data_IF_360458045183
#
_entry.id   IF_360458045183
#
_cell.length_a   1.000
_cell.length_b   1.000
_cell.length_c   1.000
_cell.angle_alpha   90.00
_cell.angle_beta   90.00
_cell.angle_gamma   90.00
#
_symmetry.space_group_name_H-M   'P 1'
#
loop_
_entity.id
_entity.type
_entity.pdbx_description
1 polymer ?
#
# COMPACT_ATOMS: atom_id res chain seq x y z
N UNK A 1 17.29 31.31 -30.94
CA UNK A 1 16.22 30.10 -31.74
C UNK A 1 15.59 29.41 -30.65
N UNK A 2 14.31 29.97 -31.43
CA UNK A 2 12.99 29.55 -30.36
C UNK A 2 12.29 28.04 -30.75
N UNK A 3 12.53 27.57 -32.05
CA UNK A 3 12.03 26.70 -32.74
C UNK A 3 12.20 25.36 -32.21
N UNK A 4 13.56 25.32 -31.48
CA UNK A 4 14.19 23.74 -30.87
C UNK A 4 13.30 23.35 -29.83
N UNK A 5 12.58 24.08 -28.90
CA UNK A 5 12.35 24.39 -27.49
C UNK A 5 10.75 23.99 -27.64
N UNK A 6 10.07 23.72 -28.82
CA UNK A 6 8.47 23.62 -28.79
C UNK A 6 8.81 22.11 -29.65
N UNK A 7 9.58 21.86 -30.37
CA UNK A 7 9.63 19.99 -30.59
C UNK A 7 9.79 19.16 -29.78
N UNK A 8 10.74 19.49 -28.60
CA UNK A 8 11.21 18.82 -27.30
C UNK A 8 9.97 18.97 -26.59
N UNK A 9 9.26 19.58 -26.66
CA UNK A 9 7.83 19.82 -25.36
C UNK A 9 6.88 19.18 -26.08
N UNK A 10 6.62 18.51 -27.30
CA UNK A 10 5.75 17.70 -27.95
C UNK A 10 6.43 16.54 -27.90
N UNK A 11 7.26 16.18 -28.11
CA UNK A 11 8.09 14.93 -28.11
C UNK A 11 8.26 14.16 -26.90
N UNK A 12 8.35 15.02 -25.78
CA UNK A 12 8.16 14.46 -24.16
C UNK A 12 6.84 13.94 -24.05
N UNK A 13 5.69 15.23 -24.21
CA UNK A 13 4.34 14.37 -24.27
C UNK A 13 3.89 13.52 -24.45
N UNK A 14 4.73 13.26 -25.71
CA UNK A 14 4.37 11.68 -27.04
C UNK A 14 4.66 10.65 -25.93
N UNK A 15 5.75 10.37 -25.28
CA UNK A 15 6.44 9.64 -24.91
C UNK A 15 5.91 9.14 -23.67
N UNK A 16 5.79 10.53 -22.69
CA UNK A 16 4.76 10.33 -21.27
C UNK A 16 3.77 9.92 -21.84
N UNK A 17 2.27 10.20 -22.29
CA UNK A 17 1.56 9.43 -22.30
C UNK A 17 1.15 8.46 -23.06
N UNK A 18 2.34 7.35 -23.83
CA UNK A 18 2.45 6.24 -24.05
C UNK A 18 3.05 5.32 -22.87
N UNK A 19 3.94 6.10 -22.30
CA UNK A 19 4.02 4.81 -20.65
C UNK A 19 3.55 5.07 -19.47
N UNK A 20 2.17 6.44 -19.58
CA UNK A 20 1.47 6.16 -18.16
C UNK A 20 1.06 4.75 -17.88
N UNK A 21 0.39 3.87 -18.64
CA UNK A 21 -0.49 2.66 -18.59
C UNK A 21 0.72 2.30 -17.87
N UNK A 22 2.03 1.88 -18.45
CA UNK A 22 3.55 0.99 -17.51
C UNK A 22 3.18 1.65 -16.76
N UNK A 23 3.49 2.94 -16.05
CA UNK A 23 3.58 3.02 -14.57
C UNK A 23 2.39 3.09 -13.82
N UNK A 24 1.13 3.15 -14.23
CA UNK A 24 -0.38 2.95 -13.02
C UNK A 24 0.05 1.24 -13.22
N UNK A 25 0.25 0.45 -13.70
CA UNK A 25 -0.04 -0.75 -13.89
C UNK A 25 1.60 -1.60 -12.69
N UNK A 26 2.80 -0.61 -12.51
CA UNK A 26 3.79 -0.52 -11.90
C UNK A 26 3.38 -0.40 -10.05
N UNK A 27 1.99 1.28 -10.48
CA UNK A 27 1.55 1.10 -9.37
C UNK A 27 0.94 0.23 -8.36
N UNK A 28 0.03 -0.65 -8.88
CA UNK A 28 -0.67 -1.91 -8.51
C UNK A 28 0.03 -2.75 -8.32
N UNK A 29 1.55 -3.16 -8.33
CA UNK A 29 2.24 -3.83 -7.82
C UNK A 29 2.95 -3.05 -6.51
N UNK A 30 3.29 -2.23 -6.58
CA UNK A 30 3.36 -1.11 -5.48
C UNK A 30 2.52 -1.45 -4.08
N UNK A 31 1.00 -1.14 -4.74
CA UNK A 31 0.15 -1.24 -3.69
C UNK A 31 0.04 -3.18 -2.83
N UNK A 32 0.59 -3.86 -4.10
CA UNK A 32 0.41 -4.86 -3.41
C UNK A 32 1.85 -5.54 -2.46
N UNK A 33 2.75 -4.66 -2.54
CA UNK A 33 3.36 -5.35 -1.89
C UNK A 33 3.17 -3.98 -0.48
N UNK A 34 2.81 -2.91 -0.49
CA UNK A 34 2.10 -2.18 0.46
C UNK A 34 1.23 -3.15 1.57
N UNK A 35 0.32 -3.54 0.63
CA UNK A 35 -0.79 -4.20 1.45
C UNK A 35 0.18 -5.67 2.12
N UNK A 36 0.77 -6.34 1.36
CA UNK A 36 1.85 -7.17 1.85
C UNK A 36 2.28 -7.01 3.01
N UNK A 37 2.93 -5.89 3.15
CA UNK A 37 4.00 -5.55 4.08
C UNK A 37 2.78 -5.06 5.40
N UNK A 38 1.99 -4.36 5.12
CA UNK A 38 0.59 -4.49 6.20
C UNK A 38 0.11 -5.38 7.33
N UNK A 39 0.13 -6.89 5.99
CA UNK A 39 -0.45 -8.05 6.65
C UNK A 39 -0.07 -8.23 7.35
N UNK A 40 1.70 -8.60 7.30
CA UNK A 40 2.68 -9.40 7.40
C UNK A 40 2.98 -8.45 8.98
N UNK A 41 2.72 -7.73 8.75
CA UNK A 41 3.16 -6.51 10.57
C UNK A 41 1.83 -7.18 11.27
N UNK A 42 0.71 -6.90 10.80
CA UNK A 42 -0.78 -7.16 11.78
C UNK A 42 -0.90 -8.99 12.35
N UNK A 43 0.49 -9.67 11.19
CA UNK A 43 0.30 -11.03 11.45
C UNK A 43 1.03 -11.25 12.56
N UNK A 44 2.57 -10.52 12.71
CA UNK A 44 3.59 -10.55 13.82
C UNK A 44 3.20 -10.00 15.41
N UNK A 45 2.25 -9.11 15.03
CA UNK A 45 1.76 -8.45 16.58
C UNK A 45 0.37 -9.39 16.42
N UNK A 46 -0.49 -10.02 15.93
CA UNK A 46 -1.82 -11.32 16.48
C UNK A 46 -1.03 -12.83 16.66
N UNK A 47 0.56 -12.95 16.00
CA UNK A 47 0.72 -13.29 17.07
C UNK A 47 1.51 -13.56 18.48
N UNK A 48 0.71 -12.50 18.96
CA UNK A 48 1.12 -12.15 20.51
C UNK A 48 -0.20 -11.53 20.77
N UNK A 49 -1.26 -12.07 21.70
CA UNK A 49 -2.03 -13.05 21.84
C UNK A 49 -3.27 -13.34 20.73
N UNK A 50 -3.37 -14.63 20.62
CA UNK A 50 -4.51 -15.14 19.92
C UNK A 50 -5.85 -14.48 19.56
N UNK A 51 -6.68 -14.30 18.40
CA UNK A 51 -8.05 -13.66 18.63
C UNK A 51 -9.34 -14.19 19.49
N UNK A 52 -10.24 -14.02 19.90
CA UNK A 52 -11.10 -15.21 21.26
C UNK A 52 -11.44 -15.59 20.17
N UNK A 53 -11.72 -17.02 20.54
CA UNK A 53 -12.57 -18.09 19.62
C UNK A 53 -14.10 -18.07 19.24
N UNK A 54 -14.71 -17.20 19.47
CA UNK A 54 -15.65 -15.96 18.95
C UNK A 54 -16.30 -16.19 17.32
N UNK A 55 -15.02 -16.02 16.64
CA UNK A 55 -15.33 -14.86 15.74
C UNK A 55 -15.44 -16.27 14.37
N UNK A 56 -16.05 -15.89 13.42
CA UNK A 56 -15.46 -16.42 12.01
C UNK A 56 -14.68 -16.33 11.69
N UNK A 57 -14.18 -17.29 11.13
CA UNK A 57 -12.33 -17.70 10.77
C UNK A 57 -12.15 -17.10 9.11
N UNK A 58 -11.15 -16.41 9.04
CA UNK A 58 -10.98 -15.42 7.53
C UNK A 58 -10.56 -16.61 6.86
N UNK A 59 -11.17 -16.70 5.59
CA UNK A 59 -10.88 -17.84 4.29
C UNK A 59 -8.98 -17.59 4.16
N UNK A 60 -8.01 -17.51 4.37
CA UNK A 60 -6.72 -16.94 4.32
C UNK A 60 -6.32 -18.41 5.44
N UNK A 61 -7.33 -18.43 6.59
CA UNK A 61 -6.87 -19.56 7.46
C UNK A 61 -6.36 -20.94 7.08
N UNK A 62 -7.19 -21.37 6.01
CA UNK A 62 -6.89 -23.00 5.17
C UNK A 62 -5.47 -22.60 4.52
N UNK A 63 -4.92 -21.27 4.09
CA UNK A 63 -3.43 -21.06 3.47
C UNK A 63 -2.65 -21.17 4.63
N UNK A 64 -2.56 -20.00 5.61
CA UNK A 64 -1.77 -20.44 7.19
C UNK A 64 -1.84 -21.86 7.39
N UNK A 65 -2.97 -22.49 7.73
CA UNK A 65 -2.74 -24.10 7.95
C UNK A 65 -2.29 -24.78 7.18
N UNK A 66 -1.88 -24.39 6.04
CA UNK A 66 -1.33 -25.39 5.01
C UNK A 66 0.10 -25.21 5.05
N UNK A 67 0.09 -23.56 4.89
CA UNK A 67 1.98 -22.89 5.12
C UNK A 67 2.35 -23.96 6.58
N UNK A 68 1.73 -23.36 7.59
CA UNK A 68 1.95 -24.37 9.01
C UNK A 68 2.16 -26.22 8.90
N UNK A 69 1.38 -26.71 8.12
CA UNK A 69 1.19 -27.94 7.94
C UNK A 69 2.45 -28.20 7.17
N UNK A 70 2.59 -27.57 5.85
CA UNK A 70 4.49 -27.57 5.24
C UNK A 70 5.45 -27.35 6.31
N UNK A 71 5.61 -26.18 6.81
CA UNK A 71 6.65 -26.28 7.38
C UNK A 71 6.66 -27.18 9.09
N UNK A 72 5.30 -27.57 9.34
CA UNK A 72 5.44 -29.04 10.15
C UNK A 72 5.81 -30.32 9.72
N UNK A 73 5.55 -30.76 8.55
CA UNK A 73 6.22 -31.86 7.43
C UNK A 73 7.48 -31.19 7.48
N UNK A 74 8.13 -30.21 7.07
CA UNK A 74 9.99 -29.85 6.75
C UNK A 74 10.64 -30.38 8.43
N UNK A 75 9.93 -30.34 9.72
CA UNK A 75 10.10 -29.85 11.02
C UNK A 75 10.38 -31.09 11.64
N UNK A 76 9.35 -32.11 11.68
CA UNK A 76 9.74 -33.38 12.07
C UNK A 76 10.97 -34.04 11.80
N UNK A 77 12.18 -33.68 11.76
CA UNK A 77 13.27 -33.75 11.80
C UNK A 77 14.63 -33.56 13.00
N UNK A 78 13.52 -32.53 13.61
CA UNK A 78 14.47 -31.94 14.73
C UNK A 78 13.89 -31.34 15.83
N UNK A 79 14.12 -31.72 17.36
CA UNK A 79 13.34 -31.12 18.73
C UNK A 79 12.90 -29.89 18.59
N UNK A 80 11.71 -30.05 19.21
CA UNK A 80 10.66 -29.12 19.54
C UNK A 80 10.50 -28.04 20.40
N UNK A 81 11.63 -27.31 20.56
CA UNK A 81 11.79 -26.12 21.41
C UNK A 81 12.59 -24.92 20.44
N UNK A 82 13.01 -25.39 19.20
CA UNK A 82 13.36 -23.85 18.50
C UNK A 82 12.45 -23.71 17.26
N UNK A 83 12.15 -24.46 17.36
CA UNK A 83 10.96 -24.26 16.25
C UNK A 83 10.40 -22.59 15.81
N UNK A 84 10.05 -22.85 16.96
CA UNK A 84 9.11 -21.23 17.13
C UNK A 84 10.21 -19.97 16.33
N UNK A 85 11.19 -19.54 17.10
CA UNK A 85 12.68 -19.00 16.71
C UNK A 85 12.72 -19.03 15.13
N UNK A 86 13.02 -19.86 14.72
CA UNK A 86 13.25 -20.40 13.38
C UNK A 86 12.29 -20.02 12.37
N UNK A 87 11.08 -20.07 12.72
CA UNK A 87 9.65 -19.95 11.71
C UNK A 87 9.71 -18.29 11.99
N UNK A 88 10.09 -17.86 13.03
CA UNK A 88 9.85 -16.03 12.92
C UNK A 88 11.23 -15.48 12.26
N UNK A 89 12.30 -15.89 12.52
CA UNK A 89 13.35 -15.93 11.42
C UNK A 89 12.89 -15.92 9.99
N UNK A 90 12.68 -16.39 9.91
CA UNK A 90 11.72 -17.20 8.37
C UNK A 90 11.05 -15.47 7.92
N UNK A 91 10.00 -15.73 8.51
CA UNK A 91 8.58 -14.58 7.91
C UNK A 91 9.52 -13.44 8.31
N UNK A 92 10.28 -12.90 9.20
CA UNK A 92 11.39 -11.68 9.60
C UNK A 92 11.83 -11.23 8.36
N UNK A 93 13.03 -12.54 8.13
CA UNK A 93 13.67 -12.43 6.90
C UNK A 93 12.63 -12.20 5.57
N UNK A 94 11.56 -13.11 5.19
CA UNK A 94 10.73 -12.39 3.90
C UNK A 94 9.96 -10.99 3.70
N UNK A 95 9.67 -10.90 5.04
CA UNK A 95 9.63 -9.16 5.01
C UNK A 95 10.47 -8.23 5.14
N UNK A 96 11.26 -8.54 5.43
CA UNK A 96 12.52 -7.65 4.84
C UNK A 96 13.29 -7.70 3.70
N UNK A 97 13.03 -8.76 3.23
CA UNK A 97 13.19 -9.16 1.28
C UNK A 97 12.00 -8.37 0.73
N UNK A 98 10.76 -8.79 1.42
CA UNK A 98 10.23 -7.37 0.49
C UNK A 98 9.97 -6.32 0.28
N UNK A 99 10.39 -5.88 1.73
CA UNK A 99 10.22 -4.36 2.30
C UNK A 99 11.81 -3.39 1.39
N UNK A 100 12.85 -4.83 1.37
CA UNK A 100 14.01 -3.91 0.12
C UNK A 100 13.58 -4.12 -0.73
N UNK A 101 12.73 -5.02 -1.76
CA UNK A 101 12.06 -4.52 -3.39
C UNK A 101 11.42 -3.51 -2.99
N UNK A 102 9.72 -3.34 -2.26
CA UNK A 102 9.58 -2.37 -2.41
C UNK A 102 10.12 -0.98 -1.97
N UNK A 103 10.84 -0.46 -1.30
CA UNK A 103 11.78 0.30 -1.44
C UNK A 103 12.55 0.81 -2.41
N UNK A 104 13.32 -0.16 -2.97
CA UNK A 104 13.72 -0.25 -4.08
C UNK A 104 12.78 0.20 -5.64
N UNK A 105 11.71 -0.37 -5.35
CA UNK A 105 10.84 0.17 -6.53
C UNK A 105 10.22 1.51 -6.01
N UNK A 106 9.96 2.14 -4.86
CA UNK A 106 10.12 3.56 -4.44
C UNK A 106 10.76 4.37 -5.21
N UNK A 107 12.32 3.93 -4.83
CA UNK A 107 13.38 4.98 -5.20
C UNK A 107 13.51 4.56 -6.98
N UNK A 108 13.23 3.61 -7.59
CA UNK A 108 13.06 3.83 -9.17
C UNK A 108 12.02 4.96 -9.87
N UNK A 109 10.57 4.53 -9.03
CA UNK A 109 9.62 5.77 -9.19
C UNK A 109 10.43 7.31 -8.52
N UNK A 110 10.77 7.54 -7.96
CA UNK A 110 11.14 8.77 -7.56
C UNK A 110 11.98 9.42 -8.51
N UNK A 111 12.77 8.97 -9.04
CA UNK A 111 14.19 8.78 -9.77
C UNK A 111 13.31 9.14 -11.38
N UNK A 112 11.84 8.94 -11.79
CA UNK A 112 11.70 9.48 -12.95
C UNK A 112 10.26 10.14 -12.58
N UNK A 113 10.46 10.99 -11.33
CA UNK A 113 9.82 11.87 -11.24
C UNK A 113 8.15 11.55 -10.76
N UNK A 114 7.95 9.95 -10.42
CA UNK A 114 6.59 9.80 -10.04
C UNK A 114 6.98 9.64 -8.23
N UNK A 115 6.04 11.05 -7.87
CA UNK A 115 5.97 11.22 -6.39
C UNK A 115 4.81 11.17 -5.62
N UNK A 116 4.43 10.62 -4.45
CA UNK A 116 3.49 10.57 -3.68
C UNK A 116 2.59 11.87 -3.34
N UNK A 117 0.85 11.66 -3.41
CA UNK A 117 0.56 12.40 -3.13
C UNK A 117 0.20 12.58 -1.43
N UNK A 118 0.60 13.63 -0.95
CA UNK A 118 0.48 13.52 0.82
C UNK A 118 -0.92 13.92 1.01
N UNK A 119 -2.02 13.04 1.21
CA UNK A 119 -3.57 12.64 1.64
C UNK A 119 -3.70 12.99 2.84
N UNK A 120 -3.33 12.43 3.33
CA UNK A 120 -3.74 12.02 5.16
C UNK A 120 -3.83 13.57 5.52
N UNK A 121 -4.62 14.10 6.68
CA UNK A 121 -4.19 14.70 7.44
C UNK A 121 -4.29 16.50 6.66
N UNK A 122 -4.22 16.02 5.40
CA UNK A 122 -4.90 17.42 4.35
C UNK A 122 -6.30 17.53 4.12
N UNK A 123 -6.11 18.91 3.53
CA UNK A 123 -7.87 19.35 3.06
C UNK A 123 -8.06 18.16 1.53
N UNK A 124 -9.11 17.73 1.58
CA UNK A 124 -9.73 16.98 0.15
C UNK A 124 -9.38 17.95 -0.60
N UNK A 125 -8.17 17.48 -2.04
CA UNK A 125 -8.73 18.05 -2.96
C UNK A 125 -9.21 17.53 -4.25
N UNK A 126 -10.40 17.44 -4.82
CA UNK A 126 -10.87 16.60 -5.86
C UNK A 126 -10.15 16.19 -7.32
N UNK A 127 -9.06 17.63 -7.20
CA UNK A 127 -8.05 17.73 -8.56
C UNK A 127 -7.16 16.53 -8.22
N UNK A 128 -6.90 16.39 -7.09
CA UNK A 128 -5.93 15.33 -6.83
C UNK A 128 -6.22 13.96 -6.07
N UNK A 129 -7.64 13.92 -5.71
CA UNK A 129 -8.03 12.60 -4.60
C UNK A 129 -9.19 12.83 -5.09
N UNK A 130 -9.63 11.22 -4.61
CA UNK A 130 -11.06 10.76 -4.81
C UNK A 130 -11.58 10.35 -3.71
N UNK A 131 -12.84 10.31 -3.44
CA UNK A 131 -13.49 10.27 -2.26
C UNK A 131 -13.95 8.57 -2.28
N UNK A 132 -13.53 7.89 -1.48
CA UNK A 132 -14.54 6.34 -1.78
C UNK A 132 -15.11 6.17 -0.13
N UNK A 133 -14.96 7.31 0.88
CA UNK A 133 -16.05 7.04 2.16
C UNK A 133 -15.22 8.03 2.87
N UNK A 134 -16.71 8.35 3.77
CA UNK A 134 -17.01 9.08 4.16
C UNK A 134 -17.15 8.60 5.83
N UNK A 135 -16.20 9.37 6.68
CA UNK A 135 -16.40 9.04 8.41
C UNK A 135 -16.57 10.03 9.39
N UNK A 136 -17.15 9.75 10.27
CA UNK A 136 -17.54 10.92 11.36
C UNK A 136 -16.47 10.89 12.20
N UNK A 137 -16.42 12.46 12.07
CA UNK A 137 -15.38 12.82 13.49
C UNK A 137 -15.46 14.22 13.61
N UNK A 138 -15.08 14.01 15.74
CA UNK A 138 -15.35 15.42 15.92
C UNK A 138 -14.04 16.23 16.43
N UNK A 139 -12.80 15.25 15.75
CA UNK A 139 -11.78 15.41 15.95
C UNK A 139 -10.66 16.23 15.09
N UNK A 140 -11.26 15.93 13.97
CA UNK A 140 -10.73 16.77 12.50
C UNK A 140 -11.67 17.56 11.91
N UNK A 141 -11.46 18.75 11.22
CA UNK A 141 -12.30 19.29 10.80
C UNK A 141 -12.98 18.52 9.58
N UNK A 142 -14.35 19.02 9.37
CA UNK A 142 -15.13 18.58 7.94
C UNK A 142 -14.24 18.80 6.76
N UNK A 143 -14.58 18.18 5.93
CA UNK A 143 -13.70 17.67 4.59
C UNK A 143 -12.09 17.67 5.10
N UNK A 144 -11.63 17.07 5.73
CA UNK A 144 -10.33 16.63 5.91
C UNK A 144 -10.19 15.54 5.67
N UNK A 145 -9.14 14.97 5.27
CA UNK A 145 -8.95 13.67 4.89
C UNK A 145 -8.59 12.38 5.79
N UNK A 146 -9.49 11.83 6.43
CA UNK A 146 -9.00 11.11 8.17
C UNK A 146 -7.79 10.14 7.75
N UNK A 147 -7.77 9.42 6.48
CA UNK A 147 -7.13 8.02 6.24
C UNK A 147 -7.10 7.91 4.41
N UNK A 148 -5.99 7.49 4.31
CA UNK A 148 -5.48 7.32 2.74
C UNK A 148 -5.76 5.84 2.34
N UNK A 149 -6.92 5.37 1.60
CA UNK A 149 -7.13 3.62 1.50
C UNK A 149 -6.03 3.26 0.56
N UNK A 150 -5.64 3.94 -0.96
CA UNK A 150 -5.08 4.27 -2.04
C UNK A 150 -3.87 5.24 -2.05
N UNK A 151 -2.89 5.06 -2.38
CA UNK A 151 -1.93 6.25 -2.37
C UNK A 151 -1.79 6.59 -3.66
N UNK A 152 -2.11 8.34 -3.78
CA UNK A 152 -2.33 9.09 -5.15
C UNK A 152 -0.75 9.33 -5.23
N UNK A 153 -0.40 9.40 -6.83
CA UNK A 153 0.60 9.63 -7.12
C UNK A 153 1.35 10.61 -8.43
N UNK A 154 1.95 11.33 -8.40
CA UNK A 154 1.95 12.74 -9.44
C UNK A 154 3.18 12.20 -10.52
N UNK A 155 3.39 12.31 -11.63
CA UNK A 155 4.30 12.40 -12.63
C UNK A 155 4.81 13.77 -13.14
N UNK A 156 5.46 13.75 -12.49
CA UNK A 156 6.03 15.56 -12.84
C UNK A 156 4.57 15.86 -12.02
N UNK A 157 4.13 17.49 -12.88
CA UNK A 157 3.26 17.82 -12.61
C UNK A 157 1.49 17.32 -12.70
N UNK A 158 1.83 16.31 -13.10
CA UNK A 158 -0.01 15.49 -13.97
C UNK A 158 0.03 14.82 -13.09
N UNK A 159 -1.39 15.01 -12.28
CA UNK A 159 -2.38 13.27 -11.83
C UNK A 159 -2.15 11.91 -12.41
N UNK A 160 -0.97 10.93 -12.25
CA UNK A 160 -1.00 9.61 -13.14
C UNK A 160 -1.75 9.09 -12.18
N UNK A 161 -2.69 9.12 -10.77
CA UNK A 161 -3.10 7.97 -10.13
C UNK A 161 -3.90 9.45 -9.18
N UNK A 162 -5.26 9.35 -8.82
CA UNK A 162 -5.43 9.99 -7.29
C UNK A 162 -5.39 9.52 -6.35
N UNK A 163 -5.35 10.05 -5.04
CA UNK A 163 -5.37 9.39 -3.80
C UNK A 163 -6.41 9.10 -3.31
N UNK A 164 -7.17 8.04 -3.48
CA UNK A 164 -8.55 7.36 -3.06
C UNK A 164 -8.22 7.56 -1.25
N UNK A 165 -9.33 8.58 -0.79
CA UNK A 165 -9.08 9.07 0.69
C UNK A 165 -10.71 8.95 1.75
N UNK A 166 -10.61 8.54 2.70
CA UNK A 166 -11.77 8.85 3.62
C UNK A 166 -11.69 9.91 4.19
N UNK A 167 -13.15 10.80 3.29
CA UNK A 167 -12.87 12.32 3.93
C UNK A 167 -13.84 12.26 5.81
N UNK A 168 -13.57 13.37 6.29
CA UNK A 168 -14.21 13.41 7.67
C UNK A 168 -15.85 14.39 7.35
N UNK A 169 -16.61 13.90 8.03
CA UNK A 169 -18.06 14.09 7.80
C UNK A 169 -18.07 14.69 9.29
N UNK A 170 -18.99 16.01 9.68
CA UNK A 170 -19.81 16.20 10.94
C UNK A 170 -20.83 15.30 11.31
N UNK A 171 -20.49 14.66 12.36
CA UNK A 171 -21.66 14.06 13.15
C UNK A 171 -23.04 14.84 13.06
N UNK A 172 -23.84 14.35 12.08
CA UNK A 172 -25.35 14.20 11.69
C UNK A 172 -25.86 14.52 10.65
N UNK A 173 -24.61 14.67 9.81
CA UNK A 173 -25.34 14.62 8.40
C UNK A 173 -24.82 13.05 7.51
N UNK A 174 -26.34 12.42 7.61
CA UNK A 174 -26.67 11.16 7.00
C UNK A 174 -28.31 11.41 6.62
N UNK A 175 -28.61 12.03 5.42
CA UNK A 175 -29.55 11.94 4.57
C UNK A 175 -29.66 11.37 3.73
#
# INVERSE_FOLDING_TARGET
QPNQQLEISHTKGSIQSEQKPLWRDLLTVVDALDQACTHWQEQIETLSPLPPENQPQPIWRHWARKLIQLLQSKLDQDSTASVSSSVREVLVSDQQGVDLIRRSLLDVLRQRQVVPIEAQGSPFDPKTMYAVGRQESTTVPENTVIQEAVRGYLWGDQVLREAQVIVAVRKGEIH
#
